data_IF_579023219672
#
_entry.id   IF_579023219672
#
_cell.length_a   1.000
_cell.length_b   1.000
_cell.length_c   1.000
_cell.angle_alpha   90.00
_cell.angle_beta   90.00
_cell.angle_gamma   90.00
#
_symmetry.space_group_name_H-M   'P 1'
#
loop_
_entity.id
_entity.type
_entity.pdbx_description
1 polymer ?
#
# COMPACT_ATOMS: atom_id res chain seq x y z
N UNK A 1 -16.78 -7.49 -10.45
CA UNK A 1 -17.50 -6.32 -10.57
C UNK A 1 -18.70 -5.81 -10.59
N UNK A 2 -19.68 -5.15 -9.56
CA UNK A 2 -20.69 -5.04 -9.67
C UNK A 2 -21.41 -3.40 -10.18
N UNK A 3 -20.68 -2.33 -9.84
CA UNK A 3 -20.49 -1.21 -10.31
C UNK A 3 -18.74 -0.37 -9.79
N UNK A 4 -18.66 0.89 -9.89
CA UNK A 4 -17.68 2.17 -9.89
C UNK A 4 -17.66 1.87 -8.31
N UNK A 5 -16.17 1.33 -7.62
CA UNK A 5 -15.72 1.38 -5.97
C UNK A 5 -15.95 0.15 -5.20
N UNK A 6 -16.27 -0.65 -6.34
CA UNK A 6 -16.02 -2.66 -5.84
C UNK A 6 -14.84 -2.77 -5.94
N UNK A 7 -14.32 -3.08 -4.46
CA UNK A 7 -13.26 -4.14 -4.30
C UNK A 7 -13.33 -5.37 -4.74
N UNK A 8 -11.99 -5.92 -5.26
CA UNK A 8 -11.70 -7.61 -4.86
C UNK A 8 -11.75 -7.85 -3.67
N UNK A 9 -11.60 -9.08 -3.39
CA UNK A 9 -11.34 -9.28 -2.03
C UNK A 9 -9.61 -8.87 -2.28
N UNK A 10 -8.86 -8.89 -0.61
CA UNK A 10 -7.68 -8.07 -0.19
C UNK A 10 -6.71 -9.18 -0.11
N UNK A 11 -5.89 -9.18 -1.03
CA UNK A 11 -4.90 -10.02 -0.98
C UNK A 11 -3.36 -9.53 -0.15
N UNK A 12 -3.19 -10.31 0.74
CA UNK A 12 -2.36 -9.80 1.93
C UNK A 12 -0.33 -9.81 1.39
N UNK A 13 0.02 -9.21 1.43
CA UNK A 13 1.83 -9.32 0.88
C UNK A 13 2.49 -8.57 2.67
N UNK A 14 3.50 -9.07 2.70
CA UNK A 14 4.28 -8.71 3.79
C UNK A 14 5.88 -7.99 3.27
N UNK A 15 6.14 -7.11 3.65
CA UNK A 15 7.77 -6.49 4.21
C UNK A 15 7.79 -6.65 5.08
N UNK A 16 9.26 -7.26 5.30
CA UNK A 16 9.88 -7.36 6.23
C UNK A 16 11.24 -7.11 6.57
N UNK A 17 11.62 -5.92 7.26
CA UNK A 17 12.83 -5.03 7.74
C UNK A 17 13.71 -6.18 8.68
N UNK A 18 14.86 -6.44 8.10
CA UNK A 18 15.48 -7.54 9.38
C UNK A 18 17.19 -6.36 9.63
N UNK A 19 17.58 -6.93 10.48
CA UNK A 19 18.88 -6.29 11.16
C UNK A 19 18.82 -5.10 11.45
N UNK A 20 17.75 -4.98 12.14
CA UNK A 20 17.29 -3.49 12.82
C UNK A 20 18.78 -2.89 13.54
N UNK A 21 19.45 -1.89 13.71
CA UNK A 21 20.12 -1.67 15.11
C UNK A 21 19.34 -1.18 16.10
N UNK A 22 19.91 -1.63 17.46
CA UNK A 22 18.78 -1.39 18.41
C UNK A 22 18.17 0.04 18.83
N UNK A 23 19.03 1.20 18.13
CA UNK A 23 18.64 2.71 18.06
C UNK A 23 17.57 2.70 17.53
N UNK A 24 17.24 1.88 15.83
CA UNK A 24 15.82 2.07 15.39
C UNK A 24 14.83 1.26 16.21
N UNK A 25 13.75 1.83 16.59
CA UNK A 25 12.50 0.98 17.23
C UNK A 25 11.28 1.06 16.22
N UNK A 26 11.10 2.28 15.65
CA UNK A 26 10.14 2.18 14.16
C UNK A 26 10.73 2.45 12.90
N UNK A 27 9.64 1.98 11.82
CA UNK A 27 10.26 2.30 10.62
C UNK A 27 8.70 2.60 9.49
N UNK A 28 9.10 3.55 8.66
CA UNK A 28 7.58 3.69 7.75
C UNK A 28 7.80 3.37 6.36
N UNK A 29 7.68 2.72 5.56
CA UNK A 29 7.76 2.95 4.64
C UNK A 29 6.76 3.40 2.85
N UNK A 30 7.34 4.41 1.96
CA UNK A 30 6.98 4.83 1.08
C UNK A 30 6.64 4.01 -0.04
N UNK A 31 5.00 4.04 -0.25
CA UNK A 31 4.53 3.35 -1.65
C UNK A 31 3.76 4.87 -2.57
N UNK A 32 5.00 4.57 -3.59
CA UNK A 32 4.26 4.88 -4.51
C UNK A 32 4.50 4.63 -5.85
N UNK A 33 3.69 5.06 -7.03
CA UNK A 33 4.03 4.73 -8.04
C UNK A 33 3.22 5.81 -9.34
N UNK A 34 2.84 5.02 -10.42
CA UNK A 34 2.13 5.44 -11.58
C UNK A 34 1.01 5.87 -10.93
N UNK A 35 -0.22 6.94 -11.17
CA UNK A 35 -1.70 7.16 -10.22
C UNK A 35 -2.78 6.56 -11.25
N UNK A 36 -3.52 5.67 -11.45
CA UNK A 36 -4.68 5.74 -12.19
C UNK A 36 -4.83 7.44 -12.57
N UNK A 37 -5.72 7.36 -13.94
CA UNK A 37 -5.95 8.71 -14.46
C UNK A 37 -7.22 9.39 -13.91
N UNK A 38 -7.95 8.86 -13.34
CA UNK A 38 -9.41 9.01 -12.88
C UNK A 38 -9.45 9.10 -11.67
N UNK A 39 -9.19 8.42 -10.21
CA UNK A 39 -8.14 8.40 -9.01
C UNK A 39 -6.95 8.09 -8.73
N UNK A 40 -6.58 9.61 -7.93
CA UNK A 40 -4.98 9.83 -7.76
C UNK A 40 -4.71 9.44 -6.51
N UNK A 41 -5.84 9.08 -5.94
CA UNK A 41 -5.24 7.98 -4.84
C UNK A 41 -5.19 6.29 -4.96
N UNK A 42 -5.29 5.64 -6.19
CA UNK A 42 -4.76 4.66 -6.37
C UNK A 42 -3.98 4.30 -7.40
N UNK A 43 -3.28 3.38 -7.51
CA UNK A 43 -2.36 3.10 -8.50
C UNK A 43 -2.45 2.38 -10.00
N UNK A 44 -2.07 2.79 -11.48
CA UNK A 44 -2.75 2.15 -12.15
C UNK A 44 -1.90 0.90 -12.74
N UNK A 45 -2.66 0.58 -13.43
CA UNK A 45 -2.16 -0.85 -13.60
C UNK A 45 -1.94 -0.83 -15.25
N UNK A 46 -1.20 -1.97 -15.92
CA UNK A 46 -0.24 -2.05 -16.97
C UNK A 46 -0.48 -3.19 -17.47
N UNK A 47 -1.69 -3.17 -18.11
CA UNK A 47 -2.43 -4.73 -18.80
C UNK A 47 -3.64 -4.50 -19.57
N UNK A 48 -3.67 -3.17 -19.98
CA UNK A 48 -4.99 -3.22 -21.36
C UNK A 48 -5.99 -3.28 -21.11
N UNK A 49 -6.76 -3.43 -19.57
CA UNK A 49 -7.76 -3.10 -18.92
C UNK A 49 -8.01 -1.85 -18.49
N UNK A 50 -9.08 -1.33 -18.65
CA UNK A 50 -9.71 0.00 -18.45
C UNK A 50 -11.03 0.08 -17.18
N UNK A 51 -10.93 0.73 -16.49
CA UNK A 51 -11.91 1.16 -15.56
C UNK A 51 -11.56 0.27 -14.11
N UNK A 52 -10.42 -0.20 -13.88
CA UNK A 52 -9.81 -1.29 -12.41
C UNK A 52 -8.54 -0.57 -12.48
N UNK A 53 -8.47 -0.47 -11.39
CA UNK A 53 -6.86 0.05 -10.39
C UNK A 53 -6.57 -0.81 -9.21
N UNK A 54 -5.47 -0.61 -8.68
CA UNK A 54 -4.77 -1.26 -7.74
C UNK A 54 -5.05 0.11 -6.43
N UNK A 55 -5.68 -0.22 -5.11
CA UNK A 55 -5.65 0.12 -4.03
C UNK A 55 -5.05 -0.46 -2.93
N UNK A 56 -3.63 -0.16 -2.43
CA UNK A 56 -3.23 -0.19 -1.02
C UNK A 56 -3.82 0.05 -0.11
N UNK A 57 -3.62 -0.97 1.20
CA UNK A 57 -4.20 -0.98 2.67
C UNK A 57 -2.97 -1.14 3.45
N UNK A 58 -3.34 -0.44 4.35
CA UNK A 58 -2.40 -0.86 5.58
C UNK A 58 -2.44 -1.96 6.31
N UNK A 59 -1.49 -2.33 7.28
CA UNK A 59 -1.49 -3.38 8.15
C UNK A 59 -3.15 -3.78 8.79
N UNK A 60 -3.73 -2.72 9.02
CA UNK A 60 -5.05 -2.90 9.19
C UNK A 60 -5.83 -3.19 8.94
N UNK A 61 -5.78 -3.57 7.72
CA UNK A 61 -6.71 -4.05 6.90
C UNK A 61 -7.96 -3.16 6.11
N UNK A 62 -7.46 -2.01 6.61
CA UNK A 62 -9.11 -1.01 6.57
C UNK A 62 -8.83 0.17 6.06
N UNK A 63 -7.73 0.58 6.51
CA UNK A 63 -6.94 2.04 6.46
C UNK A 63 -5.91 2.10 4.87
N UNK A 64 -6.44 2.85 3.93
CA UNK A 64 -5.76 3.46 3.00
C UNK A 64 -4.48 3.72 2.83
N UNK A 65 -3.61 3.24 2.10
CA UNK A 65 -2.06 3.89 2.21
C UNK A 65 -2.61 5.14 1.24
N UNK A 66 -1.66 6.39 1.60
CA UNK A 66 -1.81 7.58 1.16
C UNK A 66 -0.51 7.57 0.29
N UNK A 67 -0.70 6.95 -1.20
CA UNK A 67 0.19 6.94 -1.76
C UNK A 67 1.28 8.27 -2.60
N UNK A 68 2.53 8.33 -2.52
CA UNK A 68 3.44 9.11 -2.00
C UNK A 68 3.75 9.74 -0.54
N UNK A 69 3.11 9.33 0.61
CA UNK A 69 3.41 9.21 2.12
C UNK A 69 3.82 7.71 2.52
N UNK A 70 4.46 8.61 3.49
CA UNK A 70 4.88 7.35 4.54
C UNK A 70 3.80 6.54 5.13
N UNK A 71 3.86 5.61 5.13
CA UNK A 71 2.98 4.82 5.71
C UNK A 71 2.50 4.84 7.03
N UNK A 72 1.82 3.82 7.87
CA UNK A 72 1.76 3.75 9.12
C UNK A 72 3.33 3.30 9.65
N UNK A 73 3.88 3.47 11.32
CA UNK A 73 4.66 3.63 11.43
C UNK A 73 4.61 2.13 11.85
N UNK A 74 5.63 0.94 11.85
CA UNK A 74 5.86 -0.17 12.46
C UNK A 74 6.72 -0.26 13.29
N UNK A 75 6.22 -1.01 14.66
CA UNK A 75 7.67 -1.69 15.00
C UNK A 75 8.59 -2.49 14.60
N UNK A 76 9.43 -2.21 14.68
CA UNK A 76 10.95 -3.70 14.63
C UNK A 76 11.53 -3.39 15.90
N UNK A 77 11.99 -5.32 15.80
CA UNK A 77 12.69 -5.25 16.63
C UNK A 77 14.18 -5.33 16.42
N UNK A 78 15.14 -5.22 17.19
CA UNK A 78 16.58 -5.39 17.01
C UNK A 78 16.66 -6.82 16.38
N UNK A 79 17.43 -7.05 15.15
CA UNK A 79 17.63 -8.25 14.43
C UNK A 79 19.14 -8.66 15.35
#
# INVERSE_FOLDING_TARGET
FTGTGFETTKTPFHIKVKDCPASVTTVAVLFDGARDQSDNSLLAINGGASGVAIKLYEHDRSTAVSLGKTSAKQTVTPG
#
